data_IF_634101594269
#
_entry.id   IF_634101594269
#
_cell.length_a   1.000
_cell.length_b   1.000
_cell.length_c   1.000
_cell.angle_alpha   90.00
_cell.angle_beta   90.00
_cell.angle_gamma   90.00
#
_symmetry.space_group_name_H-M   'P 1'
#
loop_
_entity.id
_entity.type
_entity.pdbx_description
1 polymer ?
#
# COMPACT_ATOMS: atom_id res chain seq x y z
N UNK A 1 55.94 -37.00 14.42
CA UNK A 1 55.95 -36.34 13.72
C UNK A 1 54.58 -35.96 13.15
N UNK A 2 53.27 -35.30 13.50
CA UNK A 2 52.16 -35.68 12.95
C UNK A 2 51.67 -34.73 11.66
N UNK A 3 50.96 -35.48 10.86
CA UNK A 3 50.94 -34.85 9.44
C UNK A 3 49.43 -33.66 9.94
N UNK A 4 50.00 -32.58 9.58
CA UNK A 4 48.65 -31.05 9.78
C UNK A 4 47.71 -31.37 8.17
N UNK A 5 46.35 -32.19 8.67
CA UNK A 5 45.57 -32.05 7.33
C UNK A 5 45.33 -30.58 7.20
N UNK A 6 45.22 -30.05 6.15
CA UNK A 6 44.45 -28.92 6.03
C UNK A 6 42.74 -29.43 5.61
N UNK A 7 42.34 -28.82 6.91
CA UNK A 7 40.84 -28.67 7.34
C UNK A 7 40.44 -27.89 6.44
N UNK A 8 39.42 -28.15 5.73
CA UNK A 8 38.31 -27.39 4.80
C UNK A 8 37.68 -26.18 5.99
N UNK A 9 37.38 -25.16 5.08
CA UNK A 9 37.02 -23.92 5.36
C UNK A 9 36.06 -23.70 4.60
N UNK A 10 34.88 -24.29 4.66
CA UNK A 10 33.61 -23.95 3.86
C UNK A 10 33.39 -22.83 4.97
N UNK A 11 33.53 -21.63 4.96
CA UNK A 11 32.41 -20.63 5.28
C UNK A 11 31.54 -20.40 5.01
N UNK A 12 30.43 -20.63 6.15
CA UNK A 12 29.34 -20.39 6.10
C UNK A 12 28.81 -18.70 6.17
N UNK A 13 28.71 -18.70 4.59
CA UNK A 13 27.96 -17.36 4.44
C UNK A 13 26.74 -18.02 4.65
N UNK A 14 26.01 -17.68 5.99
CA UNK A 14 25.00 -17.19 6.69
C UNK A 14 24.16 -16.81 5.75
N UNK A 15 23.13 -17.31 4.94
CA UNK A 15 22.32 -16.66 3.87
C UNK A 15 21.69 -15.66 4.40
N UNK A 16 21.56 -14.33 4.78
CA UNK A 16 20.23 -14.06 5.58
C UNK A 16 19.61 -13.33 4.31
N UNK A 17 18.08 -14.31 3.90
CA UNK A 17 17.55 -14.18 3.24
C UNK A 17 16.64 -13.13 3.60
N UNK A 18 16.42 -11.89 3.30
CA UNK A 18 15.17 -11.16 4.09
C UNK A 18 13.92 -11.88 3.80
N UNK A 19 13.70 -12.16 4.99
CA UNK A 19 12.06 -12.84 4.97
C UNK A 19 11.02 -11.97 4.48
N UNK A 20 10.62 -12.59 2.74
CA UNK A 20 9.78 -11.23 2.18
C UNK A 20 8.34 -11.40 2.90
N UNK A 21 7.69 -11.03 3.46
CA UNK A 21 6.44 -10.83 3.85
C UNK A 21 5.68 -10.83 2.72
N UNK A 22 4.43 -11.83 2.15
CA UNK A 22 4.20 -11.44 1.09
C UNK A 22 2.77 -10.48 1.56
N UNK A 23 3.32 -9.33 1.10
CA UNK A 23 1.45 -7.89 1.20
C UNK A 23 0.91 -8.09 0.24
N UNK A 24 -0.37 -8.20 0.72
CA UNK A 24 -1.19 -7.86 -0.47
C UNK A 24 -1.91 -6.77 -0.30
N UNK A 25 -2.04 -5.72 -1.41
CA UNK A 25 -3.01 -4.67 -1.30
C UNK A 25 -4.30 -5.47 -2.39
N UNK A 26 -5.51 -4.50 -1.72
CA UNK A 26 -6.45 -4.74 -2.86
C UNK A 26 -7.51 -3.27 -2.42
N UNK A 27 -8.83 -3.48 -3.33
CA UNK A 27 -9.41 -2.14 -3.08
C UNK A 27 -10.72 -2.81 -3.32
N UNK A 28 -11.72 -2.25 -2.87
CA UNK A 28 -12.90 -2.07 -3.84
C UNK A 28 -13.98 -1.21 -3.78
N UNK A 29 -12.64 -0.46 -3.72
CA UNK A 29 -12.99 1.45 -5.03
C UNK A 29 -13.06 1.11 -6.18
N UNK A 30 -14.21 1.43 -7.02
CA UNK A 30 -14.66 1.52 -8.06
C UNK A 30 -14.59 2.92 -8.24
N UNK A 31 -13.86 3.19 -9.55
CA UNK A 31 -13.54 4.88 -9.76
C UNK A 31 -14.80 4.89 -10.93
N UNK A 32 -14.87 6.09 -11.45
CA UNK A 32 -15.84 6.18 -12.53
C UNK A 32 -15.36 6.28 -14.15
N UNK A 33 -15.54 5.70 -15.13
CA UNK A 33 -14.71 5.71 -16.41
C UNK A 33 -14.52 7.32 -17.09
N UNK A 34 -14.77 8.00 -16.16
CA UNK A 34 -13.86 9.91 -16.82
C UNK A 34 -13.00 9.82 -15.83
N UNK A 35 -12.48 9.24 -15.23
CA UNK A 35 -11.06 8.97 -14.48
C UNK A 35 -10.25 7.97 -14.69
N UNK A 36 -10.08 7.48 -15.76
CA UNK A 36 -9.34 6.57 -16.41
C UNK A 36 -8.11 7.15 -16.65
N UNK A 37 -7.68 8.73 -16.64
CA UNK A 37 -6.38 9.36 -16.89
C UNK A 37 -5.37 9.40 -15.52
N UNK A 38 -6.32 9.09 -14.22
CA UNK A 38 -5.75 8.98 -13.10
C UNK A 38 -5.03 7.67 -13.04
N UNK A 39 -5.27 6.56 -14.03
CA UNK A 39 -4.86 5.07 -13.56
C UNK A 39 -2.90 5.32 -13.92
N UNK A 40 -2.24 4.43 -13.39
CA UNK A 40 -0.65 4.92 -13.99
C UNK A 40 -0.73 3.99 -14.81
N UNK A 41 0.64 3.67 -15.31
CA UNK A 41 1.29 2.99 -16.73
C UNK A 41 0.98 1.66 -16.67
N UNK A 42 0.07 0.95 -15.74
CA UNK A 42 -0.17 -0.56 -15.05
C UNK A 42 -1.58 -0.35 -15.11
N UNK A 43 -2.25 0.41 -15.76
CA UNK A 43 -4.00 0.75 -15.28
C UNK A 43 -4.69 0.41 -14.46
N UNK A 44 -3.76 0.58 -12.97
CA UNK A 44 -4.11 1.08 -11.70
C UNK A 44 -4.59 2.33 -11.42
N UNK A 45 -5.69 1.82 -10.85
CA UNK A 45 -6.42 3.10 -10.20
C UNK A 45 -5.50 3.23 -9.16
N UNK A 46 -5.77 5.40 -8.32
CA UNK A 46 -5.61 5.89 -7.66
C UNK A 46 -5.53 5.08 -5.88
N UNK A 47 -6.93 4.11 -6.31
CA UNK A 47 -7.24 3.59 -4.64
C UNK A 47 -5.99 2.42 -4.40
N UNK A 48 -6.09 1.74 -6.00
CA UNK A 48 -5.14 0.32 -5.44
C UNK A 48 -3.73 1.01 -5.52
N UNK A 49 -2.91 2.19 -5.92
CA UNK A 49 -1.96 2.78 -5.62
C UNK A 49 -1.69 2.78 -4.04
N UNK A 50 -2.74 3.55 -3.81
CA UNK A 50 -2.81 3.93 -2.18
C UNK A 50 -2.87 2.85 -1.65
N UNK A 51 -3.45 1.72 -1.55
CA UNK A 51 -3.32 0.51 -1.01
C UNK A 51 -1.80 -0.14 -1.05
N UNK A 52 -1.09 -0.21 -2.18
CA UNK A 52 -0.18 -0.35 -2.08
C UNK A 52 1.22 0.40 -0.98
N UNK A 53 1.05 1.67 -1.30
CA UNK A 53 1.86 2.20 -0.28
C UNK A 53 1.45 1.98 0.74
N UNK A 54 0.21 2.19 1.05
CA UNK A 54 0.15 2.09 2.88
C UNK A 54 0.36 0.89 3.47
N UNK A 55 0.14 -0.47 2.41
CA UNK A 55 0.29 -2.02 3.02
C UNK A 55 1.93 -2.28 3.06
N UNK A 56 2.60 -1.24 2.29
CA UNK A 56 4.36 -1.83 2.52
C UNK A 56 4.62 -1.64 4.05
N UNK A 57 3.98 -1.08 4.98
CA UNK A 57 5.04 -0.56 6.84
C UNK A 57 4.24 -1.85 7.18
N UNK A 58 3.39 -2.59 6.69
CA UNK A 58 2.36 -4.28 7.58
C UNK A 58 3.01 -5.31 7.25
N UNK A 59 2.43 -6.29 7.60
CA UNK A 59 2.30 -7.28 7.50
C UNK A 59 0.46 -8.02 7.28
N UNK A 60 0.49 -8.73 5.95
CA UNK A 60 -0.63 -8.60 5.26
C UNK A 60 -1.50 -8.19 4.64
N UNK A 61 -2.67 -8.36 4.38
CA UNK A 61 -3.64 -7.29 3.69
C UNK A 61 -3.96 -6.00 4.05
N UNK A 62 -3.39 -5.03 3.14
CA UNK A 62 -3.79 -3.40 3.13
C UNK A 62 -5.40 -3.31 2.17
N UNK A 63 -6.26 -3.20 2.83
CA UNK A 63 -7.52 -2.64 1.53
C UNK A 63 -7.76 -1.20 1.94
N UNK A 64 -7.95 -0.35 0.35
CA UNK A 64 -8.76 0.93 0.71
C UNK A 64 -9.94 0.73 0.32
N UNK A 65 -11.19 0.94 0.93
CA UNK A 65 -12.67 0.13 0.86
C UNK A 65 -13.05 1.45 -0.36
N UNK A 66 -14.10 1.05 -0.59
CA UNK A 66 -15.21 1.75 -1.37
C UNK A 66 -15.64 2.95 -0.44
N UNK A 67 -16.06 3.91 -1.12
CA UNK A 67 -16.42 5.10 -0.22
C UNK A 67 -17.89 4.98 0.32
N UNK A 68 -18.00 5.46 1.43
CA UNK A 68 -18.98 5.17 2.28
C UNK A 68 -20.05 6.44 1.70
N UNK A 69 -21.57 5.94 1.25
CA UNK A 69 -22.78 7.10 1.33
C UNK A 69 -23.49 7.03 2.28
N UNK A 70 -23.60 8.44 2.27
CA UNK A 70 -24.27 8.83 3.86
C UNK A 70 -25.96 8.48 3.37
N UNK A 71 -26.71 8.87 4.65
CA UNK A 71 -28.31 8.21 4.40
C UNK A 71 -28.80 9.16 3.54
N UNK A 72 -28.23 10.19 3.37
CA UNK A 72 -28.98 11.30 2.22
C UNK A 72 -28.47 11.07 0.97
N UNK A 73 -27.82 9.85 0.51
CA UNK A 73 -27.19 9.56 -0.94
C UNK A 73 -25.19 10.59 -1.41
N UNK A 74 -25.20 11.26 -0.34
CA UNK A 74 -23.89 12.05 -0.91
C UNK A 74 -22.46 11.03 0.01
N UNK A 75 -21.99 10.83 -1.21
CA UNK A 75 -20.30 10.12 -0.71
C UNK A 75 -19.52 10.96 0.23
N UNK A 76 -18.90 10.53 0.68
CA UNK A 76 -17.73 11.07 1.93
C UNK A 76 -16.44 11.58 1.44
N UNK A 77 -15.54 11.41 2.49
CA UNK A 77 -14.00 11.50 1.96
C UNK A 77 -13.45 10.18 2.89
N UNK A 78 -12.20 9.75 2.53
CA UNK A 78 -11.49 9.18 3.22
C UNK A 78 -10.87 10.12 4.40
N UNK A 79 -11.51 10.01 5.80
CA UNK A 79 -10.37 10.49 7.16
C UNK A 79 -9.09 10.09 7.09
N UNK A 80 -8.49 11.20 7.23
CA UNK A 80 -6.70 10.73 7.62
C UNK A 80 -6.31 9.85 8.62
N UNK A 81 -5.44 9.28 8.98
CA UNK A 81 -4.98 8.43 9.72
C UNK A 81 -5.30 8.83 11.03
N UNK A 82 -5.66 8.25 12.09
CA UNK A 82 -5.61 8.19 13.17
C UNK A 82 -5.08 7.54 14.29
N UNK A 83 -4.18 7.73 15.12
CA UNK A 83 -3.84 7.18 16.45
C UNK A 83 -2.66 5.80 16.07
N UNK A 84 -3.23 4.68 16.05
CA UNK A 84 -2.02 3.26 15.55
C UNK A 84 -2.08 3.35 14.35
N UNK A 85 -2.98 3.83 12.93
CA UNK A 85 -3.20 3.98 11.69
C UNK A 85 -2.13 5.02 10.99
N UNK A 86 -1.31 5.61 11.76
CA UNK A 86 -0.33 6.73 11.63
C UNK A 86 0.83 6.01 11.86
N UNK A 87 1.37 6.02 10.52
CA UNK A 87 3.11 5.86 10.25
C UNK A 87 3.50 5.94 8.77
N UNK A 88 4.69 5.88 8.79
CA UNK A 88 5.63 6.46 7.69
C UNK A 88 4.54 6.47 5.67
N UNK A 89 4.11 4.73 5.99
CA UNK A 89 3.52 4.94 4.69
C UNK A 89 2.35 5.67 4.55
N UNK A 90 1.15 5.44 5.90
CA UNK A 90 0.15 6.18 6.13
C UNK A 90 -0.06 7.98 5.40
N UNK A 91 1.20 8.56 6.27
CA UNK A 91 1.50 9.92 6.37
C UNK A 91 2.39 10.44 5.65
N UNK A 92 2.10 10.17 4.48
CA UNK A 92 3.40 10.54 3.09
C UNK A 92 2.28 11.47 2.26
N UNK A 93 3.24 12.27 1.91
CA UNK A 93 2.62 13.08 0.39
C UNK A 93 1.77 12.15 -0.67
N UNK A 94 2.95 11.54 -0.76
CA UNK A 94 2.28 10.26 -2.07
C UNK A 94 0.76 9.89 -1.51
N UNK A 95 0.72 9.30 -0.50
CA UNK A 95 -0.41 8.56 0.02
C UNK A 95 -1.84 9.66 0.29
N UNK A 96 -1.44 10.46 0.88
CA UNK A 96 -2.88 11.94 0.67
C UNK A 96 -3.01 12.05 -0.88
N UNK A 97 -2.23 11.92 -1.61
CA UNK A 97 -2.69 13.04 -3.08
C UNK A 97 -3.48 11.46 -3.67
N UNK A 98 -2.81 10.34 -3.51
CA UNK A 98 -3.53 9.27 -3.99
C UNK A 98 -5.07 8.98 -3.16
N UNK A 99 -4.94 8.71 -2.33
CA UNK A 99 -6.56 8.64 -1.07
C UNK A 99 -7.32 10.27 -1.62
N UNK A 100 -6.66 11.16 -1.56
CA UNK A 100 -7.53 12.39 -2.35
C UNK A 100 -8.28 12.15 -3.36
N UNK A 101 -7.07 11.72 -4.50
CA UNK A 101 -7.19 11.18 -5.97
C UNK A 101 -8.56 10.33 -5.73
N UNK A 102 -8.47 8.91 -4.90
CA UNK A 102 -9.18 7.87 -5.07
C UNK A 102 -10.56 8.49 -4.65
N UNK A 103 -10.80 9.27 -3.57
CA UNK A 103 -11.87 9.87 -3.35
C UNK A 103 -12.94 10.95 -4.72
N UNK A 104 -11.81 11.50 -5.20
CA UNK A 104 -12.25 12.33 -6.41
C UNK A 104 -12.79 11.51 -7.24
N UNK A 105 -12.26 10.07 -8.12
CA UNK A 105 -12.64 9.40 -9.05
C UNK A 105 -13.88 8.14 -8.23
N UNK A 106 -14.19 8.14 -7.16
CA UNK A 106 -15.20 7.97 -7.16
C UNK A 106 -16.54 8.34 -7.03
N UNK A 107 -16.29 10.14 -7.01
CA UNK A 107 -17.65 10.94 -6.73
C UNK A 107 -17.11 11.58 -5.56
N UNK A 108 -16.54 11.48 -4.61
CA UNK A 108 -16.75 12.39 -3.24
C UNK A 108 -15.89 13.40 -3.36
N UNK A 109 -15.76 14.02 -2.05
CA UNK A 109 -14.87 14.56 -1.45
C UNK A 109 -13.82 14.64 -1.46
N UNK A 110 -12.50 15.20 -1.61
CA UNK A 110 -11.08 15.02 -1.59
C UNK A 110 -10.64 16.28 -0.41
N UNK A 111 -10.01 15.77 0.29
CA UNK A 111 -9.17 16.52 1.29
C UNK A 111 -8.08 17.52 0.59
N UNK A 112 -7.64 18.32 0.76
CA UNK A 112 -6.31 19.40 0.91
C UNK A 112 -5.76 19.42 1.68
#
# INVERSE_FOLDING_TARGET
MTPFARLSSLWLAGLMLPVAYAQSATTTAVCGSNFDWMDNSRAQSPCLIAAYLQGACGSGTWTVPLLPFTATGAQQSYLPPNGTAMNLCTCSAAVYNLMSACAACQGGGWLL
#
